data_IF_163030571397
#
_entry.id   IF_163030571397
#
_cell.length_a   1.000
_cell.length_b   1.000
_cell.length_c   1.000
_cell.angle_alpha   90.00
_cell.angle_beta   90.00
_cell.angle_gamma   90.00
#
_symmetry.space_group_name_H-M   'P 1'
#
loop_
_entity.id
_entity.type
_entity.pdbx_description
1 polymer ?
#
# COMPACT_ATOMS: atom_id res chain seq x y z
N UNK A 1 14.85 -8.91 8.23
CA UNK A 1 14.43 -9.10 7.12
C UNK A 1 12.91 -9.18 6.64
N UNK A 2 12.36 -8.90 5.49
CA UNK A 2 10.98 -8.53 5.17
C UNK A 2 10.70 -9.81 4.49
N UNK A 3 9.70 -10.10 3.81
CA UNK A 3 8.92 -11.22 2.84
C UNK A 3 9.53 -10.69 1.64
N UNK A 4 9.60 -9.20 1.55
CA UNK A 4 9.37 -8.68 0.05
C UNK A 4 11.46 -9.25 -0.10
N UNK A 5 12.31 -8.95 0.50
CA UNK A 5 13.63 -9.38 0.71
C UNK A 5 13.84 -10.61 0.18
N UNK A 6 13.45 -11.47 1.21
CA UNK A 6 13.26 -13.04 0.66
C UNK A 6 12.84 -13.29 -1.08
N UNK A 7 11.77 -12.67 -1.18
CA UNK A 7 10.97 -12.69 -2.68
C UNK A 7 12.15 -12.43 -3.67
N UNK A 8 12.82 -11.02 -3.48
CA UNK A 8 13.60 -10.32 -4.18
C UNK A 8 14.75 -11.12 -4.52
N UNK A 9 15.39 -12.10 -3.52
CA UNK A 9 16.49 -12.83 -3.36
C UNK A 9 15.70 -14.11 -3.91
N UNK A 10 15.07 -14.59 -3.86
CA UNK A 10 14.16 -15.97 -4.61
C UNK A 10 14.35 -15.26 -6.81
N UNK A 11 14.07 -14.20 -6.83
CA UNK A 11 14.03 -13.87 -7.83
C UNK A 11 14.89 -13.45 -8.52
N UNK A 12 16.11 -12.90 -7.74
CA UNK A 12 17.71 -12.95 -8.20
C UNK A 12 18.20 -14.35 -8.71
N UNK A 13 17.92 -15.41 -7.74
CA UNK A 13 18.50 -16.55 -7.81
C UNK A 13 17.90 -17.50 -9.18
N UNK A 14 16.27 -17.28 -9.38
CA UNK A 14 15.92 -17.25 -10.14
C UNK A 14 16.50 -16.88 -11.93
N UNK A 15 16.57 -15.36 -12.01
CA UNK A 15 17.38 -15.07 -13.24
C UNK A 15 18.58 -15.56 -13.47
N UNK A 16 19.44 -15.67 -12.29
CA UNK A 16 20.93 -16.46 -12.62
C UNK A 16 20.73 -18.21 -13.09
N UNK A 17 19.85 -18.40 -12.42
CA UNK A 17 19.55 -20.15 -13.15
C UNK A 17 19.07 -20.04 -14.60
N UNK A 18 18.36 -18.80 -14.60
CA UNK A 18 17.45 -18.42 -16.56
C UNK A 18 18.77 -18.43 -17.61
N UNK A 19 19.93 -17.47 -16.66
CA UNK A 19 21.07 -17.36 -17.49
C UNK A 19 22.59 -18.11 -17.00
N UNK A 20 22.04 -18.94 -16.60
CA UNK A 20 22.64 -20.28 -16.39
C UNK A 20 24.45 -19.59 -15.60
N UNK A 21 23.92 -18.31 -14.84
CA UNK A 21 25.31 -18.04 -14.34
C UNK A 21 25.83 -18.75 -12.61
N UNK A 22 26.40 -18.41 -12.08
CA UNK A 22 26.76 -19.21 -10.90
C UNK A 22 25.99 -18.18 -9.54
N UNK A 23 25.29 -19.11 -8.66
CA UNK A 23 24.95 -18.72 -7.59
C UNK A 23 26.03 -18.28 -6.37
N UNK A 24 25.86 -17.47 -5.50
CA UNK A 24 27.07 -18.08 -4.52
C UNK A 24 27.01 -18.73 -3.60
N UNK A 25 27.54 -18.85 -2.66
CA UNK A 25 27.96 -19.97 -2.13
C UNK A 25 26.62 -19.88 -0.57
N UNK A 26 26.25 -19.05 -0.63
CA UNK A 26 24.76 -18.57 0.51
C UNK A 26 23.90 -19.07 -0.40
N UNK A 27 23.58 -18.47 -1.42
CA UNK A 27 22.41 -18.81 -1.90
C UNK A 27 22.03 -20.46 -2.22
N UNK A 28 23.24 -20.92 -3.05
CA UNK A 28 23.21 -22.08 -2.97
C UNK A 28 22.98 -23.22 -1.83
N UNK A 29 23.41 -23.02 -0.84
CA UNK A 29 22.95 -23.32 0.56
C UNK A 29 21.63 -23.20 1.19
N UNK A 30 21.60 -21.95 1.53
CA UNK A 30 20.09 -21.92 0.71
C UNK A 30 18.79 -22.41 0.08
N UNK A 31 18.86 -22.32 -1.07
CA UNK A 31 18.01 -23.21 -1.68
C UNK A 31 18.57 -24.42 -1.46
N UNK A 32 19.63 -25.18 -1.22
CA UNK A 32 19.39 -26.99 -1.13
C UNK A 32 18.85 -26.66 0.36
N UNK A 33 19.05 -26.73 1.27
CA UNK A 33 18.70 -26.71 2.73
C UNK A 33 17.07 -26.19 2.71
N UNK A 34 16.60 -25.19 1.82
CA UNK A 34 15.17 -25.05 1.46
C UNK A 34 14.55 -26.30 0.82
N UNK A 35 14.99 -26.86 -0.58
CA UNK A 35 14.38 -27.79 -0.88
C UNK A 35 14.28 -29.42 -0.28
N UNK A 36 15.67 -29.13 0.63
CA UNK A 36 15.67 -30.69 1.64
C UNK A 36 14.43 -30.59 2.46
N UNK A 37 13.98 -29.60 3.03
CA UNK A 37 13.26 -29.76 4.58
C UNK A 37 11.52 -29.49 3.83
N UNK A 38 11.68 -29.34 2.27
CA UNK A 38 10.44 -29.37 1.40
C UNK A 38 10.26 -30.84 1.14
N UNK A 39 10.97 -31.15 1.06
CA UNK A 39 11.11 -33.08 0.94
C UNK A 39 10.69 -33.86 2.03
N UNK A 40 11.47 -33.27 3.39
CA UNK A 40 10.89 -33.62 4.26
C UNK A 40 9.30 -33.66 4.86
N UNK A 41 8.80 -32.68 3.75
CA UNK A 41 7.12 -32.11 4.50
C UNK A 41 7.03 -30.72 5.34
N UNK A 42 8.56 -30.35 5.03
CA UNK A 42 7.84 -28.84 6.08
C UNK A 42 7.16 -27.94 4.87
N UNK A 43 6.48 -26.86 5.13
CA UNK A 43 5.47 -26.48 4.20
C UNK A 43 6.90 -25.00 3.43
N UNK A 44 6.31 -24.53 2.07
CA UNK A 44 7.16 -24.20 1.11
C UNK A 44 7.48 -23.00 1.55
N UNK A 45 6.30 -21.63 2.00
CA UNK A 45 6.24 -20.57 2.79
C UNK A 45 7.37 -20.50 3.50
N UNK A 46 7.40 -21.49 4.44
CA UNK A 46 8.31 -21.40 5.56
C UNK A 46 9.86 -21.82 5.46
N UNK A 47 10.01 -23.11 4.05
CA UNK A 47 10.99 -23.70 4.16
C UNK A 47 12.05 -22.46 3.10
N UNK A 48 11.28 -21.49 2.20
CA UNK A 48 11.89 -20.47 1.56
C UNK A 48 11.54 -19.50 2.30
N UNK A 49 11.03 -18.53 3.61
CA UNK A 49 11.34 -17.82 4.88
C UNK A 49 10.54 -16.70 3.75
N UNK A 50 8.97 -16.93 3.05
CA UNK A 50 8.58 -16.23 2.53
C UNK A 50 6.77 -16.01 3.25
N UNK A 51 7.11 -16.80 4.05
CA UNK A 51 6.14 -16.51 5.09
C UNK A 51 5.41 -14.92 5.92
N UNK A 52 4.48 -14.51 4.95
CA UNK A 52 4.24 -13.44 5.60
C UNK A 52 3.87 -12.89 7.03
N UNK A 53 4.20 -12.49 7.66
CA UNK A 53 3.84 -12.15 9.14
C UNK A 53 2.53 -10.97 8.66
N UNK A 54 1.93 -11.00 10.57
CA UNK A 54 1.05 -10.14 10.88
C UNK A 54 1.24 -8.71 10.25
N UNK A 55 0.56 -8.51 9.33
CA UNK A 55 0.80 -6.53 8.87
C UNK A 55 1.84 -6.83 7.29
N UNK A 56 2.09 -8.11 7.09
CA UNK A 56 3.24 -8.07 5.62
C UNK A 56 2.41 -8.62 4.62
N UNK A 57 2.45 -7.71 3.32
CA UNK A 57 1.53 -8.31 2.35
C UNK A 57 2.68 -9.05 1.35
N UNK A 58 2.11 -10.32 0.66
CA UNK A 58 3.02 -10.77 -0.26
C UNK A 58 3.48 -10.43 -1.35
N UNK A 59 2.42 -9.37 -1.75
CA UNK A 59 2.09 -9.07 -3.18
C UNK A 59 2.94 -7.10 -3.61
N UNK A 60 3.57 -6.42 -4.28
CA UNK A 60 3.70 -5.23 -4.77
C UNK A 60 2.50 -4.66 -5.03
N UNK A 61 1.44 -5.39 -5.46
CA UNK A 61 0.20 -5.06 -6.39
C UNK A 61 -0.70 -4.40 -4.38
N UNK A 62 -0.78 -5.12 -3.42
CA UNK A 62 -1.39 -5.30 -2.27
C UNK A 62 -0.89 -3.79 -1.47
N UNK A 63 0.51 -3.89 -1.44
CA UNK A 63 1.59 -2.56 -1.30
C UNK A 63 0.56 -1.43 -2.14
N UNK A 64 1.07 -1.76 -3.58
CA UNK A 64 0.48 -0.41 -4.22
C UNK A 64 -0.96 -0.04 -3.95
N UNK A 65 -1.85 -0.74 -3.69
CA UNK A 65 -3.48 -0.62 -3.61
C UNK A 65 -3.24 -0.34 -1.70
N UNK A 66 -2.77 -0.32 -1.03
CA UNK A 66 -2.61 -0.03 0.06
C UNK A 66 -1.97 1.53 0.09
N UNK A 67 -0.78 2.27 -0.91
CA UNK A 67 -0.35 3.50 -0.99
C UNK A 67 -1.31 4.25 -1.68
N UNK A 68 -1.88 3.83 -2.91
CA UNK A 68 -2.51 4.45 -3.28
C UNK A 68 -3.98 4.64 -2.71
N UNK A 69 -4.59 3.64 -1.60
CA UNK A 69 -5.48 3.78 -0.73
C UNK A 69 -5.37 5.30 0.57
N UNK A 70 -3.90 5.63 0.72
CA UNK A 70 -3.56 6.16 1.64
C UNK A 70 -3.24 7.82 1.09
N UNK A 71 -3.05 7.70 -0.74
CA UNK A 71 -3.09 9.07 -1.18
C UNK A 71 -4.26 9.47 -1.43
N UNK A 72 -5.15 8.30 -1.45
CA UNK A 72 -6.52 8.81 -1.63
C UNK A 72 -7.42 9.30 -0.70
N UNK A 73 -6.97 8.80 0.56
CA UNK A 73 -7.69 9.80 1.74
C UNK A 73 -7.05 10.66 2.05
N UNK A 74 -5.71 10.94 1.76
CA UNK A 74 -5.16 12.35 2.34
C UNK A 74 -5.25 13.63 1.19
N UNK A 75 -5.92 13.04 -0.22
CA UNK A 75 -6.06 13.92 -0.99
C UNK A 75 -7.60 14.65 -0.66
N UNK A 76 -8.18 13.61 -0.49
CA UNK A 76 -10.34 13.64 -0.02
C UNK A 76 -10.14 14.45 1.20
N UNK A 77 -9.34 14.30 1.87
CA UNK A 77 -9.63 15.33 3.37
C UNK A 77 -8.60 16.22 3.05
N UNK A 78 -7.90 16.53 2.46
CA UNK A 78 -7.34 18.02 1.91
C UNK A 78 -8.45 18.73 0.82
N UNK A 79 -8.72 17.80 0.42
CA UNK A 79 -10.04 18.63 -0.56
C UNK A 79 -11.55 19.07 0.36
N UNK A 80 -11.29 18.38 1.10
CA UNK A 80 -12.73 18.54 1.72
C UNK A 80 -12.23 20.14 2.64
N UNK A 81 -11.25 19.65 3.52
CA UNK A 81 -10.80 20.90 4.29
C UNK A 81 -10.79 22.13 3.16
N UNK A 82 -10.10 22.28 2.25
CA UNK A 82 -10.02 23.20 1.36
C UNK A 82 -11.34 24.11 1.33
N UNK A 83 -12.04 22.63 0.31
CA UNK A 83 -13.72 23.57 -0.32
C UNK A 83 -14.24 23.67 0.99
N UNK A 84 -14.75 23.80 2.35
CA UNK A 84 -14.94 24.17 3.83
C UNK A 84 -14.43 25.01 4.00
N UNK A 85 -13.43 25.85 3.86
CA UNK A 85 -12.57 27.01 3.97
C UNK A 85 -13.60 28.27 3.22
N UNK A 86 -13.49 29.63 3.82
CA UNK A 86 -14.13 30.30 3.77
C UNK A 86 -13.52 30.49 2.27
N UNK A 87 -14.74 31.37 1.13
CA UNK A 87 -14.36 31.95 0.11
C UNK A 87 -13.48 33.26 0.44
N UNK A 88 -12.69 34.12 1.18
CA UNK A 88 -12.42 34.95 1.52
C UNK A 88 -10.67 34.44 1.33
N UNK A 89 -10.72 32.85 1.89
CA UNK A 89 -9.60 32.23 1.87
C UNK A 89 -9.34 31.28 1.15
N UNK A 90 -9.72 31.57 0.10
CA UNK A 90 -9.62 30.90 -1.17
C UNK A 90 -10.31 29.41 -1.34
N UNK A 91 -11.04 29.51 -0.36
CA UNK A 91 -12.37 27.79 -0.36
C UNK A 91 -13.43 28.39 -1.10
N UNK A 92 -14.39 27.23 -0.71
CA UNK A 92 -15.74 27.33 -1.65
C UNK A 92 -16.84 27.59 -0.47
N UNK A 93 -16.50 27.84 0.87
CA UNK A 93 -17.65 27.75 1.83
C UNK A 93 -18.74 26.98 1.69
N UNK A 94 -18.39 25.64 1.92
CA UNK A 94 -19.50 24.16 1.50
C UNK A 94 -19.39 23.75 2.77
N UNK A 95 -20.50 23.04 2.68
CA UNK A 95 -21.31 22.32 4.31
C UNK A 95 -19.78 21.15 3.78
N UNK A 96 -19.48 20.28 5.13
CA UNK A 96 -18.79 18.96 5.22
C UNK A 96 -19.86 17.84 4.01
N UNK A 97 -21.80 18.14 4.04
CA UNK A 97 -21.71 17.13 3.45
C UNK A 97 -22.00 17.65 1.83
N UNK A 98 -22.21 19.10 1.59
CA UNK A 98 -21.93 19.39 0.34
C UNK A 98 -20.22 19.22 -0.13
N UNK A 99 -19.55 19.08 0.29
CA UNK A 99 -17.90 18.74 -0.17
C UNK A 99 -17.81 17.38 -0.41
N UNK A 100 -18.39 16.68 0.63
CA UNK A 100 -18.35 15.02 0.30
C UNK A 100 -19.34 14.70 -0.51
N UNK A 101 -20.48 15.10 -1.07
CA UNK A 101 -21.25 14.91 -2.18
C UNK A 101 -20.91 15.24 -3.22
N UNK A 102 -19.77 16.17 -3.48
CA UNK A 102 -19.22 16.77 -4.79
C UNK A 102 -17.78 15.45 -5.43
N UNK A 103 -17.73 15.23 -4.57
CA UNK A 103 -16.37 14.28 -4.84
C UNK A 103 -16.37 12.58 -4.68
N UNK A 104 -17.81 12.84 -4.32
CA UNK A 104 -18.40 11.20 -3.64
C UNK A 104 -18.65 10.55 -4.80
N UNK A 105 -19.37 9.01 -5.02
CA UNK A 105 -19.55 8.10 -6.10
C UNK A 105 -20.95 8.84 -7.14
N UNK A 106 -21.85 9.34 -6.29
CA UNK A 106 -22.87 10.23 -7.11
C UNK A 106 -22.68 11.85 -7.41
N UNK A 107 -21.41 12.00 -7.55
CA UNK A 107 -21.39 13.21 -8.39
C UNK A 107 -19.62 13.18 -9.12
N UNK A 108 -18.44 13.63 -8.72
CA UNK A 108 -17.71 13.66 -9.45
C UNK A 108 -16.85 11.89 -9.45
N UNK A 109 -16.95 11.34 -8.56
CA UNK A 109 -16.09 10.09 -7.79
C UNK A 109 -14.74 10.29 -8.09
N UNK A 110 -14.08 11.39 -7.40
CA UNK A 110 -13.06 12.17 -8.11
C UNK A 110 -11.62 11.09 -7.62
N UNK A 111 -12.06 10.29 -6.42
CA UNK A 111 -11.05 9.69 -5.94
C UNK A 111 -11.67 7.70 -6.15
N UNK A 112 -12.84 7.70 -6.19
CA UNK A 112 -13.32 5.94 -6.49
C UNK A 112 -14.05 5.74 -4.85
N UNK A 113 -14.40 6.74 -4.09
CA UNK A 113 -14.75 6.36 -2.92
C UNK A 113 -15.67 6.92 -2.51
N UNK A 114 -17.23 5.95 -1.80
CA UNK A 114 -17.97 6.70 -1.15
C UNK A 114 -17.97 7.49 -0.48
N UNK A 115 -19.15 8.34 -0.37
CA UNK A 115 -19.98 9.38 0.40
C UNK A 115 -19.66 8.95 2.12
N UNK A 116 -20.18 7.59 1.97
CA UNK A 116 -19.72 7.49 3.76
C UNK A 116 -18.33 6.55 3.86
N UNK A 117 -17.75 6.30 3.03
CA UNK A 117 -15.87 6.85 2.96
C UNK A 117 -15.58 7.35 3.29
N UNK A 118 -15.80 8.53 2.75
CA UNK A 118 -15.29 10.01 2.36
C UNK A 118 -15.70 10.41 4.48
N UNK A 119 -17.02 10.06 4.78
CA UNK A 119 -17.58 11.06 6.09
C UNK A 119 -16.50 10.03 7.49
N UNK A 120 -16.69 8.71 7.10
CA UNK A 120 -15.95 7.94 7.78
C UNK A 120 -14.23 8.14 7.97
N UNK A 121 -14.00 8.82 7.22
CA UNK A 121 -12.37 9.06 7.04
C UNK A 121 -12.12 10.68 7.43
N UNK A 122 -12.98 11.53 7.15
CA UNK A 122 -13.07 12.60 7.64
C UNK A 122 -13.46 12.84 9.35
N UNK A 123 -14.04 11.89 9.51
CA UNK A 123 -14.43 11.19 11.00
C UNK A 123 -13.39 10.85 12.01
N UNK A 124 -12.68 9.46 11.09
CA UNK A 124 -11.58 9.25 12.15
C UNK A 124 -10.36 9.69 11.94
N UNK A 125 -9.66 10.76 11.11
CA UNK A 125 -8.43 11.21 11.14
C UNK A 125 -8.40 12.38 11.08
N UNK A 126 -8.68 13.35 12.26
CA UNK A 126 -8.71 14.74 12.33
C UNK A 126 -7.55 15.41 11.99
N UNK A 127 -6.34 14.96 12.30
CA UNK A 127 -5.09 15.26 11.89
C UNK A 127 -4.87 15.37 10.58
N UNK A 128 -5.41 14.93 9.62
CA UNK A 128 -5.34 14.86 7.97
C UNK A 128 -6.39 16.17 7.48
N UNK A 129 -7.33 16.40 8.68
CA UNK A 129 -8.26 17.77 7.40
C UNK A 129 -7.27 19.62 7.63
N UNK A 130 -6.62 18.89 6.76
CA UNK A 130 -5.89 20.38 6.94
C UNK A 130 -5.21 20.83 5.37
N UNK A 131 -5.34 21.89 4.99
CA UNK A 131 -5.17 21.97 3.65
C UNK A 131 -3.69 21.83 3.30
N UNK A 132 -2.61 21.95 4.09
CA UNK A 132 -1.26 21.55 3.37
C UNK A 132 -1.46 20.07 4.39
N UNK A 133 -0.94 19.28 3.12
CA UNK A 133 -0.57 17.97 3.65
C UNK A 133 0.38 17.47 2.71
N UNK A 134 0.99 16.25 2.87
CA UNK A 134 2.03 15.77 2.76
C UNK A 134 1.62 14.62 2.03
N UNK A 135 2.09 14.00 0.68
CA UNK A 135 1.85 12.16 0.34
C UNK A 135 2.99 11.37 0.97
N UNK A 136 2.41 10.19 1.48
CA UNK A 136 3.41 9.53 1.75
C UNK A 136 4.55 8.97 0.76
N UNK A 137 5.71 8.80 0.97
CA UNK A 137 6.42 8.37 -0.15
C UNK A 137 6.11 7.00 -0.25
N UNK A 138 6.73 6.65 -1.46
CA UNK A 138 6.79 4.96 -1.79
C UNK A 138 7.67 4.49 -1.26
N UNK A 139 7.80 3.34 -0.36
CA UNK A 139 8.61 2.34 0.28
C UNK A 139 9.42 1.51 -0.70
#
# INVERSE_FOLDING_TARGET
MSVHDEQKRLRKISDKLKTEAPLSSADKQFLSTALSQIADGIDANQALNVKAKRGEHKSKTAQNKRYEGEIKKRLSLGWIATAKARIEDGGLGLTLEQAIARIGENDLNAFGLTEETLKTYWNKNVELRKRDFHLPKPD
#
